data_IF_399422910088
#
_entry.id   IF_399422910088
#
_cell.length_a   1.000
_cell.length_b   1.000
_cell.length_c   1.000
_cell.angle_alpha   90.00
_cell.angle_beta   90.00
_cell.angle_gamma   90.00
#
_symmetry.space_group_name_H-M   'P 1'
#
loop_
_entity.id
_entity.type
_entity.pdbx_description
1 polymer ?
#
# COMPACT_ATOMS: atom_id res chain seq x y z
N UNK A 1 5.01 -22.18 -20.73
CA UNK A 1 4.47 -21.37 -19.48
C UNK A 1 5.45 -20.45 -19.36
N UNK A 2 4.92 -19.19 -19.93
CA UNK A 2 5.67 -18.12 -20.09
C UNK A 2 5.80 -17.28 -18.16
N UNK A 3 6.94 -17.35 -17.65
CA UNK A 3 7.41 -17.12 -16.45
C UNK A 3 8.04 -15.53 -16.34
N UNK A 4 7.22 -14.59 -15.81
CA UNK A 4 7.07 -13.37 -15.85
C UNK A 4 8.37 -12.97 -14.43
N UNK A 5 9.39 -12.54 -14.50
CA UNK A 5 10.28 -11.96 -13.44
C UNK A 5 10.63 -10.90 -13.04
N UNK A 6 10.72 -10.02 -11.86
CA UNK A 6 10.55 -8.53 -11.41
C UNK A 6 12.24 -8.42 -11.18
N UNK A 7 13.00 -7.28 -12.14
CA UNK A 7 14.27 -7.01 -11.97
C UNK A 7 13.77 -5.26 -11.88
N UNK A 8 15.54 -4.96 -11.30
CA UNK A 8 15.96 -3.43 -11.76
C UNK A 8 16.59 -3.43 -12.85
N UNK A 9 16.63 -2.79 -14.10
CA UNK A 9 17.87 -2.55 -14.42
C UNK A 9 18.72 -1.39 -14.38
N UNK A 10 19.78 -1.51 -13.70
CA UNK A 10 20.48 -0.46 -13.76
C UNK A 10 21.76 -0.19 -14.14
N UNK A 11 21.76 0.48 -15.48
CA UNK A 11 22.70 0.29 -16.45
C UNK A 11 22.63 -0.23 -17.58
N UNK A 12 23.75 -1.51 -17.16
CA UNK A 12 23.44 -2.71 -18.02
C UNK A 12 23.39 -3.73 -17.52
N UNK A 13 23.52 -3.50 -15.77
CA UNK A 13 23.08 -4.88 -14.70
C UNK A 13 21.58 -4.73 -14.26
N UNK A 14 20.97 -6.21 -14.62
CA UNK A 14 19.92 -6.58 -13.93
C UNK A 14 19.88 -7.19 -12.63
N UNK A 15 19.45 -6.61 -11.87
CA UNK A 15 19.30 -7.13 -10.07
C UNK A 15 17.56 -7.74 -10.15
N UNK A 16 17.50 -8.77 -9.90
CA UNK A 16 16.31 -9.58 -9.71
C UNK A 16 15.83 -8.87 -8.20
N UNK A 17 14.46 -8.67 -8.79
CA UNK A 17 13.66 -8.54 -7.25
C UNK A 17 12.74 -10.21 -6.73
N UNK A 18 13.26 -10.78 -5.70
CA UNK A 18 12.52 -11.46 -5.42
C UNK A 18 13.11 -13.03 -6.41
N UNK A 19 12.36 -13.97 -6.52
CA UNK A 19 12.72 -15.03 -7.56
C UNK A 19 13.94 -14.63 -8.68
N UNK A 20 14.88 -15.71 -8.85
CA UNK A 20 15.90 -15.47 -10.21
C UNK A 20 15.20 -16.71 -11.08
N UNK A 21 15.42 -16.22 -12.12
CA UNK A 21 15.44 -17.38 -13.34
C UNK A 21 16.57 -18.12 -12.87
N UNK A 22 16.10 -19.79 -13.31
CA UNK A 22 17.68 -20.91 -13.29
C UNK A 22 17.54 -20.22 -14.89
N UNK A 23 19.12 -20.16 -14.94
CA UNK A 23 19.37 -19.69 -16.51
C UNK A 23 20.98 -20.23 -15.86
N UNK A 24 21.40 -20.87 -17.55
CA UNK A 24 23.02 -21.35 -17.32
C UNK A 24 23.93 -20.20 -17.24
N UNK A 25 25.33 -20.46 -17.46
CA UNK A 25 26.41 -19.51 -17.48
C UNK A 25 26.22 -18.69 -18.02
N UNK A 26 25.60 -18.81 -19.45
CA UNK A 26 25.45 -17.83 -20.97
C UNK A 26 24.17 -18.20 -21.81
N UNK A 27 23.10 -17.39 -21.75
CA UNK A 27 22.51 -17.93 -22.24
C UNK A 27 21.42 -16.44 -23.03
N UNK A 28 20.93 -16.41 -24.21
CA UNK A 28 20.28 -15.39 -24.93
C UNK A 28 18.88 -15.23 -24.65
N UNK A 29 18.34 -13.96 -23.43
CA UNK A 29 17.43 -13.88 -23.34
C UNK A 29 16.73 -12.51 -23.60
N UNK A 30 15.70 -12.66 -24.16
CA UNK A 30 14.65 -11.23 -24.33
C UNK A 30 14.01 -10.61 -23.04
N UNK A 31 14.75 -9.44 -23.32
CA UNK A 31 14.01 -8.07 -22.36
C UNK A 31 13.31 -7.71 -22.71
N UNK A 32 11.69 -7.61 -21.91
CA UNK A 32 10.72 -6.25 -22.41
C UNK A 32 10.99 -5.60 -20.89
N UNK A 33 11.23 -4.25 -21.59
CA UNK A 33 11.62 -3.28 -20.32
C UNK A 33 10.21 -2.38 -20.08
N UNK A 34 9.05 -2.83 -19.35
CA UNK A 34 8.25 -1.86 -18.59
C UNK A 34 8.74 -1.36 -17.64
N UNK A 35 8.65 0.40 -17.74
CA UNK A 35 8.71 1.20 -16.94
C UNK A 35 7.39 1.23 -15.92
N UNK A 36 8.17 0.42 -14.67
CA UNK A 36 7.22 0.67 -13.85
C UNK A 36 7.18 2.25 -13.59
N UNK A 37 5.82 3.19 -13.44
CA UNK A 37 5.39 4.27 -13.03
C UNK A 37 6.19 4.08 -11.49
N UNK A 38 6.74 5.29 -11.43
CA UNK A 38 7.51 5.79 -9.85
C UNK A 38 6.36 5.66 -8.88
N UNK A 39 7.46 4.78 -8.15
CA UNK A 39 6.17 4.97 -6.57
C UNK A 39 6.35 6.40 -6.35
N UNK A 40 4.94 6.61 -6.14
CA UNK A 40 3.88 7.71 -5.96
C UNK A 40 4.63 8.32 -4.56
N UNK A 41 5.39 9.50 -5.20
CA UNK A 41 5.26 10.63 -4.45
C UNK A 41 4.62 9.92 -2.85
N UNK A 42 5.17 11.35 -1.79
CA UNK A 42 4.55 11.67 -0.63
C UNK A 42 3.21 12.05 -0.35
N UNK A 43 2.79 13.30 -1.47
CA UNK A 43 1.86 13.77 -2.06
C UNK A 43 0.46 12.93 -2.81
N UNK A 44 0.73 12.49 -3.75
CA UNK A 44 0.09 11.62 -4.29
C UNK A 44 -0.51 10.35 -3.12
N UNK A 45 0.69 9.75 -2.79
CA UNK A 45 0.16 8.84 -1.73
C UNK A 45 -0.85 9.58 -0.31
N UNK A 46 -0.41 10.80 -0.21
CA UNK A 46 -1.66 11.48 1.01
C UNK A 46 -3.30 11.44 -0.16
N UNK A 47 -2.77 11.94 -1.06
CA UNK A 47 -4.07 12.87 -2.03
C UNK A 47 -4.70 11.05 -2.12
N UNK A 48 -4.21 9.98 -2.59
CA UNK A 48 -4.71 8.56 -2.67
C UNK A 48 -5.59 8.51 -1.63
N UNK A 49 -5.12 8.61 -0.56
CA UNK A 49 -5.79 7.91 0.91
C UNK A 49 -6.87 8.88 0.95
N UNK A 50 -6.74 10.43 1.10
CA UNK A 50 -7.40 11.17 1.50
C UNK A 50 -8.55 10.78 0.87
N UNK A 51 -8.61 10.78 -0.81
CA UNK A 51 -9.78 10.06 -1.66
C UNK A 51 -10.73 8.87 -1.30
N UNK A 52 -10.12 7.98 -0.71
CA UNK A 52 -10.03 6.50 -0.53
C UNK A 52 -11.53 6.76 0.93
N UNK A 53 -10.36 7.57 2.13
CA UNK A 53 -11.37 7.81 3.16
C UNK A 53 -12.74 9.12 2.64
N UNK A 54 -12.97 9.58 1.99
CA UNK A 54 -13.91 10.26 1.31
C UNK A 54 -14.54 9.27 0.81
N UNK A 55 -14.62 8.50 -0.13
CA UNK A 55 -15.30 7.53 -0.81
C UNK A 55 -15.68 6.86 0.42
N UNK A 56 -14.81 6.27 1.54
CA UNK A 56 -15.62 5.24 2.58
C UNK A 56 -16.61 5.99 3.74
N UNK A 57 -16.41 7.62 3.45
CA UNK A 57 -17.38 8.04 4.28
C UNK A 57 -18.38 8.15 3.70
N UNK A 58 -18.61 8.10 2.27
CA UNK A 58 -19.87 8.20 1.79
C UNK A 58 -20.78 6.74 2.15
N UNK A 59 -19.84 5.65 2.31
CA UNK A 59 -20.90 4.68 2.70
C UNK A 59 -21.41 4.46 3.73
N UNK A 60 -21.22 5.61 4.74
CA UNK A 60 -21.32 5.42 5.92
C UNK A 60 -21.57 3.95 6.96
N UNK A 61 -20.55 3.53 7.06
CA UNK A 61 -20.49 2.19 7.73
C UNK A 61 -20.62 2.25 8.48
N UNK A 62 -20.32 2.96 9.39
CA UNK A 62 -20.85 3.09 10.77
C UNK A 62 -22.65 3.88 11.10
N UNK A 63 -23.30 3.53 10.31
CA UNK A 63 -24.52 4.13 10.13
C UNK A 63 -25.82 3.40 11.27
N UNK A 64 -25.49 1.91 11.68
CA UNK A 64 -25.79 1.46 12.36
C UNK A 64 -25.45 1.70 13.92
N UNK A 65 -24.32 2.04 14.73
CA UNK A 65 -23.75 2.58 15.76
C UNK A 65 -24.67 4.07 16.40
N UNK A 66 -25.36 3.98 17.04
CA UNK A 66 -25.82 5.09 17.46
C UNK A 66 -25.37 6.10 17.82
N UNK A 67 -23.72 5.78 19.08
CA UNK A 67 -22.94 6.29 19.42
C UNK A 67 -21.18 6.02 19.04
N UNK A 68 -21.12 6.55 18.00
CA UNK A 68 -19.86 5.77 17.30
C UNK A 68 -18.39 6.57 18.23
N UNK A 69 -18.68 7.85 18.86
CA UNK A 69 -17.06 7.90 20.09
C UNK A 69 -17.33 6.81 21.09
N UNK A 70 -18.69 7.11 21.87
CA UNK A 70 -18.46 5.94 22.78
C UNK A 70 -18.39 4.63 22.82
N UNK A 71 -18.82 4.26 21.45
CA UNK A 71 -18.05 2.95 20.86
C UNK A 71 -16.97 2.88 20.88
N UNK A 72 -15.70 3.67 19.94
CA UNK A 72 -14.60 3.34 19.89
C UNK A 72 -13.80 3.97 21.02
N UNK A 73 -14.84 4.80 22.32
CA UNK A 73 -13.70 4.48 23.20
C UNK A 73 -13.77 3.29 24.11
N UNK A 74 -15.39 2.65 24.05
CA UNK A 74 -15.51 1.15 24.50
C UNK A 74 -14.40 0.01 23.89
N UNK A 75 -14.38 0.33 22.92
CA UNK A 75 -13.33 -0.32 21.74
C UNK A 75 -11.86 -0.72 22.21
N UNK A 76 -11.28 0.40 22.32
CA UNK A 76 -10.06 1.13 22.59
C UNK A 76 -9.70 1.01 24.20
N UNK A 77 -10.95 0.56 25.12
CA UNK A 77 -10.59 0.71 26.24
C UNK A 77 -9.87 2.16 26.83
N UNK A 78 -10.10 3.22 26.04
CA UNK A 78 -9.66 4.70 26.34
C UNK A 78 -10.08 4.58 27.99
N UNK A 79 -8.79 5.23 28.54
CA UNK A 79 -8.97 5.45 30.17
C UNK A 79 -9.69 6.99 29.89
N UNK A 80 -10.06 7.27 30.89
CA UNK A 80 -10.66 8.73 31.23
C UNK A 80 -9.53 9.54 32.08
N UNK A 81 -9.02 10.27 30.91
CA UNK A 81 -8.17 11.41 30.72
C UNK A 81 -8.77 12.91 32.41
N UNK A 82 -7.24 12.71 32.93
CA UNK A 82 -7.93 13.72 34.32
C UNK A 82 -7.98 15.00 33.54
N UNK A 83 -9.16 15.75 34.50
CA UNK A 83 -9.64 17.17 34.47
C UNK A 83 -10.23 17.63 32.92
N UNK A 84 -11.14 16.44 32.20
CA UNK A 84 -11.34 16.23 31.16
C UNK A 84 -13.08 16.39 30.78
N UNK A 85 -13.54 16.47 32.18
CA UNK A 85 -14.90 16.64 32.22
C UNK A 85 -15.29 17.86 33.14
N UNK A 86 -14.99 19.19 32.26
CA UNK A 86 -15.33 20.31 33.32
C UNK A 86 -15.95 21.81 32.56
#
# INVERSE_FOLDING_TARGET
>A
MTQTYRAILKGNQITWLGDRPELGEAEEIDIVVVKSSSPPSQAEQRQKLATILAQLATVRPFQKIHDPVAWQQEQRQDRALPFRDS
#
